data_IF_188877495636
#
_entry.id   IF_188877495636
#
_cell.length_a   1.000
_cell.length_b   1.000
_cell.length_c   1.000
_cell.angle_alpha   90.00
_cell.angle_beta   90.00
_cell.angle_gamma   90.00
#
_symmetry.space_group_name_H-M   'P 1'
#
loop_
_entity.id
_entity.type
_entity.pdbx_description
1 polymer ?
#
# COMPACT_ATOMS: atom_id res chain seq x y z
N UNK A 1 2.36 -19.34 16.52
CA UNK A 1 3.79 -19.14 17.24
C UNK A 1 4.31 -19.99 16.55
N UNK A 2 5.77 -19.82 17.15
CA UNK A 2 6.86 -20.53 16.24
C UNK A 2 7.04 -20.35 14.47
N UNK A 3 6.17 -19.62 13.78
CA UNK A 3 6.61 -18.97 12.27
C UNK A 3 7.63 -18.39 11.99
N UNK A 4 7.77 -17.42 12.93
CA UNK A 4 8.94 -17.04 12.33
C UNK A 4 10.32 -16.83 13.14
N UNK A 5 11.48 -16.82 12.82
CA UNK A 5 12.41 -17.13 13.54
C UNK A 5 12.82 -15.37 14.01
N UNK A 6 13.18 -15.71 15.29
CA UNK A 6 13.11 -14.59 16.16
C UNK A 6 14.32 -13.46 15.53
N UNK A 7 13.92 -11.77 16.00
CA UNK A 7 15.13 -11.04 15.44
C UNK A 7 14.82 -10.94 13.44
N UNK A 8 14.34 -11.35 13.08
CA UNK A 8 14.30 -11.49 11.86
C UNK A 8 13.20 -10.24 11.29
N UNK A 9 13.59 -9.59 10.30
CA UNK A 9 13.02 -8.35 9.45
C UNK A 9 13.19 -8.69 7.90
N UNK A 10 12.06 -7.81 7.30
CA UNK A 10 12.01 -7.75 6.51
C UNK A 10 11.95 -6.17 5.16
N UNK A 11 12.34 -6.30 3.72
CA UNK A 11 12.12 -4.73 3.40
C UNK A 11 10.59 -5.04 2.27
N UNK A 12 10.32 -6.19 2.57
CA UNK A 12 8.47 -6.25 1.78
C UNK A 12 7.86 -5.54 2.26
N UNK A 13 7.18 -4.25 1.19
CA UNK A 13 6.20 -3.47 1.81
C UNK A 13 4.79 -4.25 1.71
N UNK A 14 4.26 -3.74 2.96
CA UNK A 14 2.35 -4.01 3.55
C UNK A 14 2.08 -2.90 3.58
N UNK A 15 0.93 -3.33 4.13
CA UNK A 15 -0.56 -2.31 4.13
C UNK A 15 -1.30 -3.27 5.18
N UNK A 16 -2.45 -2.09 5.77
CA UNK A 16 -2.75 -2.14 7.42
C UNK A 16 -3.66 -2.88 6.93
N UNK A 17 -4.02 -3.32 5.63
CA UNK A 17 -5.53 -4.37 5.23
C UNK A 17 -4.65 -5.85 5.07
N UNK A 18 -3.58 -5.61 4.87
CA UNK A 18 -3.24 -7.59 4.97
C UNK A 18 -3.27 -7.94 6.38
N UNK A 19 -3.73 -7.20 7.38
CA UNK A 19 -3.95 -7.90 8.51
C UNK A 19 -5.24 -9.33 8.73
N UNK A 20 -5.69 -8.57 8.01
CA UNK A 20 -7.11 -9.57 8.13
C UNK A 20 -7.24 -10.92 7.59
N UNK A 21 -6.58 -10.87 5.65
CA UNK A 21 -6.25 -12.44 5.27
C UNK A 21 -5.55 -12.79 6.18
N UNK A 22 -4.10 -12.28 6.96
CA UNK A 22 -3.09 -13.12 7.29
C UNK A 22 -3.46 -13.34 8.75
N UNK A 23 -3.94 -13.53 9.39
CA UNK A 23 -5.15 -13.42 10.84
C UNK A 23 -6.10 -14.83 10.46
N UNK A 24 -6.87 -14.46 9.53
CA UNK A 24 -7.87 -15.31 8.72
C UNK A 24 -6.95 -16.80 8.55
N UNK A 25 -5.62 -16.60 7.50
CA UNK A 25 -4.82 -17.78 7.43
C UNK A 25 -4.24 -18.72 8.54
N UNK A 26 -3.75 -17.64 9.71
CA UNK A 26 -3.19 -18.41 10.92
C UNK A 26 -4.31 -18.83 10.77
N UNK A 27 -5.34 -18.45 11.61
CA UNK A 27 -6.53 -19.30 12.19
C UNK A 27 -6.96 -20.21 11.56
N UNK A 28 -6.97 -20.48 9.87
CA UNK A 28 -7.25 -22.05 9.55
C UNK A 28 -8.82 -21.28 8.76
N UNK A 29 -9.16 -19.99 8.69
CA UNK A 29 -10.84 -19.27 8.05
C UNK A 29 -10.32 -18.97 7.04
N UNK A 30 -11.75 -18.92 6.40
CA UNK A 30 -12.26 -19.18 5.08
C UNK A 30 -11.92 -17.74 4.75
N UNK A 31 -10.99 -16.54 4.32
CA UNK A 31 -11.83 -15.46 4.20
C UNK A 31 -12.52 -15.09 2.86
N UNK A 32 -13.03 -13.41 2.97
CA UNK A 32 -13.64 -13.43 1.51
C UNK A 32 -12.41 -13.11 0.48
N UNK A 33 -13.12 -13.97 -0.49
CA UNK A 33 -11.89 -13.77 -1.96
C UNK A 33 -11.84 -11.99 -2.25
N UNK A 34 -12.65 -11.57 -2.32
CA UNK A 34 -12.81 -9.70 -2.67
C UNK A 34 -12.01 -8.84 -1.47
N UNK A 35 -10.94 -9.28 -0.72
CA UNK A 35 -10.36 -8.80 -0.04
C UNK A 35 -9.17 -7.90 -0.70
N UNK A 36 -8.56 -6.75 -0.12
CA UNK A 36 -7.76 -6.13 -0.38
C UNK A 36 -6.52 -6.41 -0.42
N UNK A 37 -6.46 -6.80 0.89
CA UNK A 37 -4.88 -7.29 1.45
C UNK A 37 -4.88 -8.66 1.02
N UNK A 38 -3.49 -8.89 0.98
CA UNK A 38 -2.76 -9.85 0.74
C UNK A 38 -2.43 -10.58 2.15
N UNK A 39 -2.35 -11.73 2.03
CA UNK A 39 -1.68 -12.70 3.73
C UNK A 39 -0.21 -12.35 3.71
N UNK A 40 0.65 -11.73 5.31
CA UNK A 40 1.65 -12.04 5.09
C UNK A 40 2.38 -13.32 5.28
N UNK A 41 1.78 -13.97 5.78
CA UNK A 41 2.20 -15.48 6.09
C UNK A 41 3.57 -16.15 5.36
N UNK A 42 3.32 -15.80 3.72
CA UNK A 42 4.62 -15.89 3.40
C UNK A 42 5.65 -15.65 4.02
N UNK A 43 5.66 -14.41 4.35
CA UNK A 43 6.64 -13.23 4.68
C UNK A 43 7.03 -13.63 6.33
N UNK A 44 6.40 -14.02 6.93
CA UNK A 44 6.10 -14.54 8.40
C UNK A 44 7.08 -16.08 8.40
N UNK A 45 6.74 -16.96 7.19
CA UNK A 45 7.51 -17.99 7.07
C UNK A 45 9.25 -17.31 6.69
N UNK A 46 9.19 -16.28 5.92
CA UNK A 46 10.29 -16.25 4.71
C UNK A 46 11.05 -14.82 4.83
N UNK A 47 11.57 -14.26 5.35
CA UNK A 47 11.54 -12.54 5.70
C UNK A 47 12.35 -12.15 4.10
N UNK A 48 12.60 -12.97 3.14
CA UNK A 48 12.90 -12.58 1.86
C UNK A 48 12.26 -13.08 1.31
N UNK A 49 10.76 -13.42 1.45
CA UNK A 49 9.59 -13.64 0.61
C UNK A 49 9.10 -12.06 -0.31
N UNK A 50 8.55 -11.69 -0.87
CA UNK A 50 8.24 -10.48 -2.01
C UNK A 50 7.10 -10.12 -1.48
N UNK A 51 7.36 -8.49 -0.74
CA UNK A 51 6.28 -7.80 -0.44
C UNK A 51 5.49 -7.32 -1.78
N UNK A 52 4.22 -6.23 -1.55
CA UNK A 52 4.27 -5.55 -2.91
C UNK A 52 4.74 -4.30 -3.65
N UNK A 53 4.25 -4.20 -4.56
CA UNK A 53 5.28 -3.18 -5.57
C UNK A 53 4.91 -1.86 -4.47
N UNK A 54 3.65 -1.48 -4.07
CA UNK A 54 3.74 -0.22 -3.58
C UNK A 54 3.08 -0.47 -2.79
N UNK A 55 2.92 -0.23 -1.61
CA UNK A 55 1.99 0.51 -0.32
C UNK A 55 1.21 2.00 -0.97
N UNK A 56 -0.26 1.90 -0.71
CA UNK A 56 -0.94 2.72 -1.01
C UNK A 56 -1.76 3.30 0.05
N UNK A 57 -1.92 5.02 0.60
CA UNK A 57 -2.43 5.58 1.17
C UNK A 57 -3.23 6.71 0.82
N UNK A 58 -4.51 6.54 1.38
CA UNK A 58 -5.29 7.13 1.37
C UNK A 58 -5.62 8.32 2.73
N UNK A 59 -5.78 10.01 2.63
CA UNK A 59 -6.02 10.52 3.73
C UNK A 59 -6.72 11.31 3.47
N UNK A 60 -8.22 11.93 4.46
CA UNK A 60 -8.42 13.15 4.25
C UNK A 60 -8.31 14.04 4.78
N UNK A 61 -8.06 15.47 4.20
CA UNK A 61 -6.99 16.27 4.07
C UNK A 61 -8.37 17.78 4.36
N UNK A 62 -9.03 18.26 5.15
CA UNK A 62 -10.45 18.60 5.32
C UNK A 62 -11.36 17.95 4.50
N UNK A 63 -12.21 18.60 3.21
CA UNK A 63 -13.29 17.79 2.70
C UNK A 63 -12.34 17.24 1.93
N UNK A 64 -11.46 17.29 1.44
CA UNK A 64 -10.73 16.29 0.03
C UNK A 64 -10.10 15.39 0.28
N UNK A 65 -9.87 14.14 -0.53
CA UNK A 65 -8.66 13.12 -0.36
C UNK A 65 -7.90 13.56 -0.92
N UNK A 66 -6.37 13.05 -0.17
CA UNK A 66 -5.04 13.32 -0.99
C UNK A 66 -4.62 11.50 -0.69
N UNK A 67 -4.05 11.42 -1.46
CA UNK A 67 -3.38 9.85 -1.95
C UNK A 67 -1.83 9.94 -1.60
N UNK A 68 -1.21 8.82 -1.65
CA UNK A 68 0.22 8.74 -1.47
C UNK A 68 0.59 7.02 -1.88
N UNK A 69 1.99 7.01 -2.75
CA UNK A 69 2.52 5.53 -2.64
C UNK A 69 3.62 5.68 -1.83
N UNK A 70 4.27 4.30 -1.50
CA UNK A 70 5.24 4.25 -1.31
C UNK A 70 5.81 3.16 -1.59
N UNK A 71 7.15 3.09 -2.82
CA UNK A 71 7.54 2.37 -3.24
C UNK A 71 8.84 1.62 -2.52
N UNK A 72 9.94 0.93 -3.31
CA UNK A 72 11.41 0.74 -2.34
C UNK A 72 11.88 1.94 -2.01
N UNK A 73 11.99 2.68 -3.18
CA UNK A 73 13.36 3.60 -3.05
C UNK A 73 12.29 5.35 -2.67
N UNK A 74 11.36 5.78 -3.63
CA UNK A 74 10.63 6.72 -3.40
C UNK A 74 9.19 6.68 -2.45
N UNK A 75 8.75 7.90 -2.18
CA UNK A 75 7.46 8.20 -1.69
C UNK A 75 7.19 8.75 -2.44
N UNK A 76 5.51 8.90 -3.04
CA UNK A 76 5.19 9.72 -4.01
C UNK A 76 3.44 10.03 -3.53
N UNK A 77 3.22 12.01 -3.18
CA UNK A 77 2.11 11.57 -2.71
C UNK A 77 1.15 13.03 -3.66
N UNK A 78 0.03 12.66 -3.88
CA UNK A 78 -0.69 13.84 -4.46
C UNK A 78 -1.65 13.90 -3.47
N UNK A 79 -1.50 15.73 -3.32
CA UNK A 79 -2.20 16.34 -1.97
C UNK A 79 -3.48 16.98 -3.06
N UNK A 80 -4.62 17.73 -2.08
CA UNK A 80 -5.60 18.68 -2.84
C UNK A 80 -4.42 19.99 -3.20
N UNK A 81 -3.38 20.72 -2.10
CA UNK A 81 -2.78 21.51 -2.48
C UNK A 81 -1.45 21.37 -3.14
N UNK A 82 -0.79 20.06 -3.72
CA UNK A 82 0.32 20.46 -3.95
C UNK A 82 0.76 18.59 -4.49
N UNK A 83 1.67 18.29 -4.87
CA UNK A 83 2.68 17.02 -4.72
C UNK A 83 3.83 17.17 -4.13
N UNK A 84 4.53 15.65 -3.54
CA UNK A 84 5.83 15.23 -2.66
C UNK A 84 6.16 14.37 -3.77
N UNK A 85 7.18 14.38 -3.52
CA UNK A 85 8.37 13.09 -3.89
C UNK A 85 9.26 13.31 -2.85
N UNK A 86 9.74 12.48 -2.38
CA UNK A 86 10.89 11.90 -1.44
C UNK A 86 11.30 10.91 -1.62
N UNK A 87 13.07 11.07 -1.99
CA UNK A 87 14.10 9.63 -2.25
C UNK A 87 14.63 8.98 -1.04
N UNK A 88 13.91 7.93 -0.37
CA UNK A 88 13.68 7.40 0.81
C UNK A 88 15.26 6.76 0.95
N UNK A 89 15.92 6.43 0.17
CA UNK A 89 17.27 5.81 -0.23
C UNK A 89 18.77 7.23 0.16
N UNK A 90 18.10 8.44 0.16
CA UNK A 90 18.97 9.91 0.38
C UNK A 90 18.65 10.84 1.73
N UNK A 91 17.46 10.42 1.58
CA UNK A 91 16.37 11.40 2.82
C UNK A 91 15.17 10.18 3.16
N UNK A 92 15.65 9.47 4.32
CA UNK A 92 14.89 8.56 4.75
C UNK A 92 14.05 9.52 5.80
N UNK A 93 14.31 10.88 6.25
CA UNK A 93 13.56 11.27 7.20
C UNK A 93 12.45 12.85 6.14
N UNK A 94 12.04 12.15 4.81
CA UNK A 94 11.10 13.05 3.74
C UNK A 94 11.67 14.38 4.11
N UNK A 95 12.52 15.20 4.59
CA UNK A 95 13.03 16.89 4.54
C UNK A 95 13.07 17.56 3.41
N UNK A 96 12.98 16.65 1.95
CA UNK A 96 13.45 17.59 0.65
C UNK A 96 12.07 17.03 -0.11
N UNK A 97 11.65 17.82 -0.60
CA UNK A 97 10.63 17.39 -1.92
C UNK A 97 11.30 17.91 -2.76
N UNK A 98 11.02 16.62 -3.49
CA UNK A 98 12.06 16.69 -4.88
C UNK A 98 10.66 16.66 -6.32
N UNK A 99 9.19 17.46 -5.65
CA UNK A 99 8.12 16.72 -6.83
C UNK A 99 8.30 17.47 -8.13
N UNK A 100 8.78 19.57 -7.96
CA UNK A 100 9.20 20.68 -8.42
C UNK A 100 10.40 20.36 -9.19
N UNK A 101 11.32 18.90 -8.99
CA UNK A 101 13.09 19.21 -9.42
C UNK A 101 12.80 18.90 -11.19
N UNK A 102 13.49 19.48 -11.95
CA UNK A 102 13.60 18.93 -13.24
C UNK A 102 14.34 17.62 -13.61
N UNK A 103 15.27 17.57 -12.57
CA UNK A 103 15.76 16.13 -12.79
C UNK A 103 15.03 14.98 -12.70
N UNK A 104 14.04 15.12 -11.95
CA UNK A 104 13.09 14.17 -11.15
C UNK A 104 11.96 14.06 -12.15
N UNK A 105 11.34 14.69 -13.12
CA UNK A 105 10.42 15.09 -13.74
C UNK A 105 9.54 13.44 -14.43
N UNK A 106 10.95 12.92 -14.76
CA UNK A 106 10.45 11.51 -15.00
C UNK A 106 10.01 10.21 -14.60
N UNK A 107 10.65 10.69 -12.80
CA UNK A 107 10.23 9.86 -12.02
C UNK A 107 8.62 10.16 -11.26
N UNK A 108 8.20 11.49 -11.36
CA UNK A 108 7.14 12.17 -10.83
C UNK A 108 6.02 11.35 -11.82
N UNK A 109 6.42 11.61 -13.13
CA UNK A 109 5.53 11.17 -13.91
C UNK A 109 5.37 9.32 -13.73
N UNK A 110 6.13 9.03 -13.69
CA UNK A 110 5.77 7.31 -13.45
C UNK A 110 5.21 6.80 -12.64
N UNK A 111 5.71 7.72 -11.16
CA UNK A 111 5.17 7.44 -9.82
C UNK A 111 3.37 8.31 -9.94
N UNK A 112 2.92 9.13 -10.45
CA UNK A 112 1.82 9.51 -10.97
C UNK A 112 0.41 8.48 -11.73
N UNK A 113 1.12 7.55 -12.50
CA UNK A 113 1.05 6.81 -13.58
C UNK A 113 0.44 5.60 -11.91
N UNK A 114 1.42 4.76 -11.57
CA UNK A 114 1.44 3.89 -10.15
C UNK A 114 0.35 4.27 -9.64
N UNK A 115 0.26 5.89 -9.14
CA UNK A 115 -0.64 6.37 -7.98
C UNK A 115 -2.29 5.90 -8.20
N UNK A 116 -2.32 6.28 -9.53
CA UNK A 116 -3.54 6.30 -10.56
C UNK A 116 -3.83 4.91 -10.20
N UNK A 117 -3.36 3.74 -10.87
CA UNK A 117 -2.86 2.45 -10.89
C UNK A 117 -3.20 1.45 -9.60
N UNK A 118 -3.13 1.69 -8.57
CA UNK A 118 -2.85 1.42 -7.10
C UNK A 118 -4.21 2.00 -6.98
N UNK A 119 -4.63 3.55 -7.23
CA UNK A 119 -5.90 3.54 -6.68
C UNK A 119 -7.32 2.83 -7.03
N UNK A 120 -7.12 2.20 -8.56
CA UNK A 120 -7.87 1.77 -8.98
C UNK A 120 -8.02 0.19 -8.65
N UNK A 121 -6.71 -0.24 -8.40
CA UNK A 121 -6.76 -1.52 -7.43
C UNK A 121 -7.71 -1.98 -6.33
N UNK A 122 -7.23 -0.77 -5.43
CA UNK A 122 -8.39 -0.36 -4.37
C UNK A 122 -9.29 -0.18 -4.47
N UNK A 123 -10.18 0.42 -5.58
CA UNK A 123 -11.18 0.68 -5.57
C UNK A 123 -12.65 -0.28 -6.20
N UNK A 124 -11.14 -0.99 -7.56
CA UNK A 124 -12.07 -2.07 -7.94
C UNK A 124 -12.79 -3.37 -6.86
N UNK A 125 -12.19 -3.62 -6.09
CA UNK A 125 -12.25 -4.31 -4.92
C UNK A 125 -13.34 -4.21 -3.82
N UNK A 126 -13.86 -3.02 -3.81
CA UNK A 126 -14.70 -2.35 -2.91
C UNK A 126 -15.81 -1.87 -3.14
N UNK A 127 -16.39 -2.25 -5.21
CA UNK A 127 -17.52 -2.13 -5.71
C UNK A 127 -18.15 -3.60 -5.70
N UNK A 128 -17.33 -4.99 -5.09
CA UNK A 128 -17.69 -6.18 -5.27
C UNK A 128 -18.88 -5.97 -3.87
N UNK A 129 -18.17 -5.67 -3.00
CA UNK A 129 -19.21 -5.73 -1.99
C UNK A 129 -20.58 -4.91 -1.83
N UNK A 130 -20.34 -3.75 -2.65
CA UNK A 130 -21.82 -3.30 -3.18
C UNK A 130 -22.73 -4.25 -3.99
N UNK A 131 -22.78 -5.74 -4.20
CA UNK A 131 -23.71 -5.91 -4.59
C UNK A 131 -23.81 -7.26 -4.27
N UNK A 132 -23.46 -7.59 -2.76
CA UNK A 132 -23.58 -8.70 -2.52
C UNK A 132 -25.12 -8.57 -0.70
N UNK A 133 -25.57 -7.32 -0.98
CA UNK A 133 -26.76 -8.28 0.04
C UNK A 133 -28.00 -7.37 -0.82
N UNK A 134 -28.62 -8.34 -1.43
CA UNK A 134 -30.81 -8.45 -1.37
C UNK A 134 -30.85 -8.49 0.21
N UNK A 135 -30.87 -7.65 1.14
CA UNK A 135 -31.43 -7.91 2.80
C UNK A 135 -32.92 -8.44 2.46
N UNK A 136 -32.92 -10.11 2.90
CA UNK A 136 -34.33 -10.64 3.09
C UNK A 136 -34.90 -10.54 4.22
N UNK A 137 -35.47 -9.56 4.56
CA UNK A 137 -36.67 -9.47 5.78
C UNK A 137 -37.46 -10.63 5.51
#
# INVERSE_FOLDING_TARGET
PGLTKPRSSTAGLVELVDLFPTLSELCSLKPPADLQGRSLVPMLRDPGAPGKNVAYTVVRRGQKLGKAIRSGRWRYALWPDGEELYDLEKDSNEFVNLAKSKTHADVVAGLRVELVRAGKIAAARRKREGAATPNSR
#
